data_IF_844915673943
#
_entry.id   IF_844915673943
#
_cell.length_a   1.000
_cell.length_b   1.000
_cell.length_c   1.000
_cell.angle_alpha   90.00
_cell.angle_beta   90.00
_cell.angle_gamma   90.00
#
_symmetry.space_group_name_H-M   'P 1'
#
loop_
_entity.id
_entity.type
_entity.pdbx_description
1 polymer ?
#
# COMPACT_ATOMS: atom_id res chain seq x y z
N UNK A 1 41.64 -42.43 -8.76
CA UNK A 1 39.70 -41.23 -7.82
C UNK A 1 38.96 -42.30 -9.30
N UNK A 2 38.42 -42.74 -8.68
CA UNK A 2 36.72 -43.54 -8.67
C UNK A 2 35.61 -42.14 -9.04
N UNK A 3 34.96 -41.73 -10.11
CA UNK A 3 33.93 -41.06 -10.05
C UNK A 3 32.92 -41.45 -9.88
N UNK A 4 32.34 -41.16 -8.93
CA UNK A 4 30.99 -41.40 -8.32
C UNK A 4 30.05 -40.92 -9.41
N UNK A 5 29.86 -41.86 -9.97
CA UNK A 5 28.42 -41.99 -10.84
C UNK A 5 26.96 -41.80 -10.00
N UNK A 6 26.48 -40.71 -10.30
CA UNK A 6 24.99 -40.16 -9.31
C UNK A 6 24.40 -41.36 -10.35
N UNK A 7 23.14 -42.26 -9.30
CA UNK A 7 22.26 -42.99 -10.21
C UNK A 7 21.40 -42.19 -10.84
N UNK A 8 20.85 -42.51 -12.28
CA UNK A 8 20.06 -41.91 -13.00
C UNK A 8 18.75 -41.85 -11.82
N UNK A 9 17.77 -41.03 -12.14
CA UNK A 9 16.68 -40.76 -11.05
C UNK A 9 16.05 -42.04 -11.92
N UNK A 10 15.06 -42.88 -10.75
CA UNK A 10 14.11 -43.88 -10.98
C UNK A 10 12.94 -43.28 -11.39
N UNK A 11 12.41 -43.69 -13.00
CA UNK A 11 11.60 -43.84 -13.62
C UNK A 11 10.44 -44.45 -13.03
N UNK A 12 9.62 -43.55 -12.87
CA UNK A 12 8.47 -44.37 -12.39
C UNK A 12 7.18 -44.66 -13.59
N UNK A 13 6.34 -45.54 -13.17
CA UNK A 13 5.61 -46.37 -14.43
C UNK A 13 3.94 -44.84 -14.11
N UNK A 14 3.50 -44.87 -15.81
CA UNK A 14 2.68 -44.09 -16.01
C UNK A 14 1.37 -44.71 -14.76
N UNK A 15 1.35 -45.88 -14.77
CA UNK A 15 -0.12 -46.72 -13.87
C UNK A 15 0.79 -46.11 -12.41
N UNK A 16 1.53 -46.41 -11.68
CA UNK A 16 2.26 -45.74 -10.84
C UNK A 16 1.83 -43.90 -10.86
N UNK A 17 2.05 -43.46 -11.68
CA UNK A 17 2.30 -41.82 -11.33
C UNK A 17 0.41 -41.94 -11.64
N UNK A 18 0.06 -42.44 -12.12
CA UNK A 18 -2.03 -42.35 -11.76
C UNK A 18 -2.40 -42.50 -10.52
N UNK A 19 -1.74 -43.85 -9.64
CA UNK A 19 -2.08 -44.18 -8.72
C UNK A 19 -1.50 -43.21 -7.34
N UNK A 20 -0.49 -42.15 -7.79
CA UNK A 20 0.30 -41.56 -6.57
C UNK A 20 -0.68 -40.03 -7.29
N UNK A 21 -1.29 -39.61 -7.95
CA UNK A 21 -2.53 -38.30 -8.05
C UNK A 21 -3.54 -38.88 -7.14
N UNK A 22 -4.19 -40.10 -7.86
CA UNK A 22 -5.55 -40.29 -7.10
C UNK A 22 -5.16 -40.57 -5.39
N UNK A 23 -4.16 -41.29 -4.94
CA UNK A 23 -3.68 -41.20 -3.64
C UNK A 23 -3.67 -39.53 -3.00
N UNK A 24 -3.50 -38.70 -3.42
CA UNK A 24 -2.86 -37.12 -3.11
C UNK A 24 -4.47 -36.68 -3.26
N UNK A 25 -4.91 -36.48 -4.57
CA UNK A 25 -6.34 -35.86 -4.38
C UNK A 25 -7.17 -36.16 -3.23
N UNK A 26 -7.24 -37.87 -3.04
CA UNK A 26 -8.12 -38.30 -2.21
C UNK A 26 -7.48 -37.77 -0.66
N UNK A 27 -6.14 -37.52 -0.49
CA UNK A 27 -5.47 -37.13 1.05
C UNK A 27 -6.26 -36.80 2.16
N UNK A 28 -6.69 -37.33 3.39
CA UNK A 28 -7.37 -36.46 4.59
C UNK A 28 -6.37 -35.30 4.79
N UNK A 29 -7.08 -34.11 4.50
CA UNK A 29 -6.93 -32.74 5.25
C UNK A 29 -7.11 -32.38 6.32
N UNK A 30 -7.99 -33.05 7.14
CA UNK A 30 -8.58 -33.07 8.69
C UNK A 30 -7.79 -32.85 9.75
N UNK A 31 -6.54 -33.42 9.37
CA UNK A 31 -5.75 -33.19 10.48
C UNK A 31 -4.46 -32.19 10.83
N UNK A 32 -4.55 -31.39 9.34
CA UNK A 32 -4.02 -30.03 9.16
C UNK A 32 -4.76 -28.74 9.61
N UNK A 33 -3.89 -28.47 10.86
CA UNK A 33 -4.25 -27.14 11.26
C UNK A 33 -4.22 -26.15 9.94
N UNK A 34 -5.15 -24.94 9.82
CA UNK A 34 -5.41 -24.38 8.81
C UNK A 34 -4.32 -23.00 8.93
N UNK A 35 -3.68 -22.56 10.65
CA UNK A 35 -2.87 -22.19 10.66
C UNK A 35 -1.00 -22.63 10.53
N UNK A 36 -0.96 -23.77 10.51
CA UNK A 36 0.19 -24.74 9.46
C UNK A 36 0.44 -23.84 8.22
N UNK A 37 -0.65 -23.70 7.66
CA UNK A 37 -0.32 -23.12 6.30
C UNK A 37 0.09 -21.61 6.75
N UNK A 38 0.07 -20.77 7.46
CA UNK A 38 0.15 -19.59 7.60
C UNK A 38 1.50 -18.59 7.36
N UNK A 39 2.44 -20.05 7.57
CA UNK A 39 4.01 -19.65 7.29
C UNK A 39 4.56 -19.73 6.16
N UNK A 40 3.15 -19.76 5.33
CA UNK A 40 3.75 -19.74 3.71
C UNK A 40 2.94 -18.49 3.08
N UNK A 41 1.93 -18.18 3.63
CA UNK A 41 1.39 -16.48 3.98
C UNK A 41 2.64 -15.85 4.20
N UNK A 42 2.36 -14.64 2.99
CA UNK A 42 3.68 -13.02 2.92
C UNK A 42 4.04 -12.89 4.17
N UNK A 43 4.63 -12.95 4.77
CA UNK A 43 5.53 -12.28 5.83
C UNK A 43 6.08 -11.12 5.75
N UNK A 44 5.31 -10.19 4.71
CA UNK A 44 5.32 -9.08 4.64
C UNK A 44 5.11 -8.28 5.67
N UNK A 45 4.76 -6.83 5.62
CA UNK A 45 4.48 -5.97 6.23
C UNK A 45 3.19 -6.26 7.15
N UNK A 46 3.43 -6.23 8.46
CA UNK A 46 2.40 -6.54 9.73
C UNK A 46 1.83 -4.85 10.77
N UNK A 47 0.89 -3.88 9.83
CA UNK A 47 0.32 -3.20 10.56
C UNK A 47 0.29 -3.14 12.18
N UNK A 48 -0.30 -4.25 12.76
CA UNK A 48 -0.54 -4.27 14.27
C UNK A 48 0.72 -4.98 14.68
N UNK A 49 1.61 -5.68 14.50
CA UNK A 49 3.05 -5.50 15.04
C UNK A 49 3.89 -4.06 14.91
N UNK A 50 3.62 -3.22 13.31
CA UNK A 50 4.57 -2.26 14.15
C UNK A 50 3.66 -0.96 15.02
N UNK A 51 2.31 -1.01 15.32
CA UNK A 51 1.91 -0.38 16.27
C UNK A 51 2.06 -1.01 17.77
N UNK A 52 2.63 -2.50 17.66
CA UNK A 52 2.83 -3.16 18.71
C UNK A 52 4.59 -2.68 19.33
N UNK A 53 5.15 -2.84 18.21
CA UNK A 53 6.57 -2.47 18.59
C UNK A 53 6.42 -0.45 18.57
N UNK A 54 6.18 0.56 18.32
CA UNK A 54 6.10 1.83 18.74
C UNK A 54 5.83 1.50 20.02
N UNK A 55 4.54 1.04 20.69
CA UNK A 55 3.92 1.01 22.04
C UNK A 55 4.91 0.34 22.83
N UNK A 56 5.39 -0.49 22.33
CA UNK A 56 6.72 -0.93 23.71
C UNK A 56 7.59 -0.03 23.69
N UNK A 57 7.99 0.69 22.80
CA UNK A 57 9.24 1.47 22.53
C UNK A 57 8.70 2.53 23.56
N UNK A 58 7.69 3.06 23.26
CA UNK A 58 7.15 4.14 24.22
C UNK A 58 6.93 3.91 25.77
N UNK A 59 6.74 2.48 26.11
CA UNK A 59 6.79 2.01 27.53
C UNK A 59 7.92 1.78 27.81
N UNK A 60 8.89 1.57 27.09
CA UNK A 60 10.34 1.64 27.88
C UNK A 60 11.29 2.76 27.98
N UNK A 61 10.47 3.89 27.14
CA UNK A 61 11.32 5.26 27.51
C UNK A 61 9.78 6.40 28.04
N UNK A 62 9.00 6.04 29.13
CA UNK A 62 7.84 6.34 29.87
C UNK A 62 7.65 7.65 28.34
N UNK A 63 7.23 7.32 27.56
CA UNK A 63 6.76 8.26 26.70
C UNK A 63 4.67 8.44 26.90
N UNK A 64 4.78 9.29 26.90
CA UNK A 64 3.27 9.70 27.03
C UNK A 64 2.25 8.96 25.73
N UNK A 65 0.48 8.56 26.19
CA UNK A 65 -0.13 8.28 25.44
C UNK A 65 -0.35 9.54 24.18
N UNK A 66 0.05 10.67 24.53
CA UNK A 66 -0.65 11.77 24.07
C UNK A 66 0.88 12.61 22.92
N UNK A 67 1.63 12.60 23.67
CA UNK A 67 3.22 12.11 22.80
C UNK A 67 3.39 10.92 21.48
N UNK A 68 2.97 10.00 22.14
CA UNK A 68 3.29 8.94 21.56
C UNK A 68 2.38 8.82 19.78
N UNK A 69 0.69 9.59 20.38
CA UNK A 69 -0.23 9.44 19.28
C UNK A 69 0.67 10.77 18.31
N UNK A 70 0.95 11.83 19.02
CA UNK A 70 1.63 13.26 17.73
C UNK A 70 2.75 12.66 16.73
N UNK A 71 3.65 12.00 17.57
CA UNK A 71 4.75 11.25 17.17
C UNK A 71 4.00 10.07 15.49
N UNK A 72 3.66 9.47 15.94
CA UNK A 72 2.73 8.94 15.34
C UNK A 72 2.23 9.61 14.03
N UNK A 73 1.57 10.61 14.52
CA UNK A 73 1.20 11.54 13.19
C UNK A 73 1.99 12.27 13.04
N UNK A 74 3.34 12.39 13.08
CA UNK A 74 4.69 13.26 12.81
C UNK A 74 5.51 12.29 11.62
N UNK A 75 5.63 10.65 12.27
CA UNK A 75 6.21 9.81 11.35
C UNK A 75 5.20 9.70 9.62
N UNK A 76 3.65 9.54 10.42
CA UNK A 76 2.92 9.88 8.96
C UNK A 76 3.36 11.07 8.03
N UNK A 77 3.75 12.19 8.86
CA UNK A 77 3.61 13.93 8.05
C UNK A 77 5.13 13.69 6.73
N UNK A 78 6.33 13.04 7.37
CA UNK A 78 7.32 12.70 7.04
C UNK A 78 7.06 11.88 6.00
N UNK A 79 6.18 10.45 6.08
CA UNK A 79 6.33 9.56 5.11
C UNK A 79 5.44 10.09 4.23
N UNK A 80 4.45 10.53 4.28
CA UNK A 80 3.77 11.12 2.95
C UNK A 80 4.89 12.22 1.63
N UNK A 81 5.19 13.32 3.00
CA UNK A 81 6.23 14.26 2.07
C UNK A 81 7.38 13.50 1.59
N UNK A 82 8.08 12.77 1.93
CA UNK A 82 9.46 12.35 1.54
C UNK A 82 9.18 10.78 1.22
N UNK A 83 8.31 10.21 1.63
CA UNK A 83 8.41 9.08 0.86
C UNK A 83 9.79 7.85 2.07
N UNK A 84 9.63 6.96 1.25
CA UNK A 84 11.56 6.22 2.41
C UNK A 84 12.27 7.62 2.42
N UNK A 85 12.01 7.70 3.89
CA UNK A 85 13.45 8.43 4.28
C UNK A 85 14.90 7.42 4.53
N UNK A 86 15.95 8.21 3.69
CA UNK A 86 17.31 8.01 3.69
C UNK A 86 18.25 8.64 3.89
N UNK A 87 19.54 8.54 3.63
CA UNK A 87 20.22 9.42 3.90
C UNK A 87 20.08 10.97 2.84
N UNK A 88 20.61 11.02 1.89
CA UNK A 88 20.16 11.04 0.46
C UNK A 88 18.89 12.39 0.69
N UNK A 89 17.60 12.14 1.41
CA UNK A 89 16.40 12.38 1.27
C UNK A 89 16.81 13.71 2.74
N UNK A 90 17.44 13.04 3.96
CA UNK A 90 17.70 13.58 5.04
C UNK A 90 18.52 14.86 4.94
N UNK A 91 19.96 14.52 3.99
CA UNK A 91 20.66 15.86 4.08
C UNK A 91 20.26 17.03 2.90
N UNK A 92 19.10 17.09 2.28
CA UNK A 92 18.33 18.22 2.36
C UNK A 92 17.30 18.65 2.78
N UNK A 93 17.17 18.57 4.49
CA UNK A 93 16.30 19.13 4.97
C UNK A 93 16.73 19.95 6.03
N UNK A 94 16.00 21.15 6.47
CA UNK A 94 16.57 21.83 7.75
C UNK A 94 16.65 21.20 8.58
N UNK A 95 17.79 22.03 9.32
CA UNK A 95 18.18 21.26 10.67
C UNK A 95 17.08 20.78 12.05
N UNK A 96 15.95 21.48 11.53
CA UNK A 96 14.72 21.17 12.82
C UNK A 96 14.49 20.07 12.48
N UNK A 97 13.96 19.87 10.91
CA UNK A 97 13.26 18.39 10.58
C UNK A 97 14.30 17.52 10.74
N UNK A 98 15.99 17.68 10.86
CA UNK A 98 16.41 16.03 10.94
C UNK A 98 16.67 15.90 12.16
N UNK A 99 16.42 17.17 12.88
CA UNK A 99 16.65 16.65 14.78
C UNK A 99 15.16 16.06 15.03
N UNK A 100 13.90 16.53 14.57
CA UNK A 100 12.75 15.77 15.26
C UNK A 100 12.85 14.33 14.34
N UNK A 101 13.51 14.06 12.86
CA UNK A 101 13.69 12.31 12.62
C UNK A 101 14.39 11.66 13.12
N UNK A 102 15.56 12.03 13.86
CA UNK A 102 16.18 11.78 14.97
C UNK A 102 16.26 11.58 15.78
N UNK A 103 15.36 12.57 16.56
CA UNK A 103 14.13 12.18 17.79
C UNK A 103 13.47 10.62 17.62
N UNK A 104 12.84 10.64 16.62
CA UNK A 104 11.67 9.62 16.36
C UNK A 104 12.43 8.76 16.29
N UNK A 105 13.63 8.32 15.76
CA UNK A 105 14.68 7.19 15.31
C UNK A 105 15.30 6.74 16.65
N UNK A 106 15.34 7.48 17.85
CA UNK A 106 15.64 7.27 18.95
C UNK A 106 14.87 6.17 19.82
N UNK A 107 13.30 7.16 19.69
CA UNK A 107 12.15 6.98 20.53
C UNK A 107 11.65 5.95 20.03
N UNK A 108 11.31 5.19 19.00
CA UNK A 108 10.93 4.32 18.36
C UNK A 108 11.62 3.30 17.71
N UNK A 109 12.82 3.51 17.70
CA UNK A 109 14.19 2.64 17.39
C UNK A 109 13.39 2.03 15.25
N UNK A 110 13.32 3.61 15.12
CA UNK A 110 12.97 3.60 13.56
C UNK A 110 13.95 3.49 12.62
N UNK A 111 13.98 2.57 11.77
CA UNK A 111 14.63 2.28 10.65
C UNK A 111 14.76 3.31 9.29
N UNK A 112 15.19 3.83 8.72
CA UNK A 112 15.33 4.34 7.56
C UNK A 112 14.96 3.67 6.04
N UNK A 113 14.75 3.94 5.17
CA UNK A 113 14.12 2.81 4.10
C UNK A 113 12.98 2.50 3.76
N UNK A 114 12.55 1.76 2.97
CA UNK A 114 11.15 1.54 2.94
C UNK A 114 10.74 0.23 3.50
N UNK A 115 11.06 -0.21 4.69
CA UNK A 115 11.40 -1.58 5.40
C UNK A 115 11.21 -2.53 3.54
N UNK A 116 12.01 -3.16 2.64
CA UNK A 116 12.39 -4.07 2.17
C UNK A 116 12.76 -5.61 2.82
N UNK A 117 12.72 -6.08 3.37
CA UNK A 117 13.41 -7.00 3.61
C UNK A 117 14.08 -7.63 4.80
N UNK A 118 12.97 -6.13 5.64
CA UNK A 118 13.55 -5.65 6.82
C UNK A 118 11.81 -6.85 7.77
N UNK A 119 12.58 -7.55 8.90
CA UNK A 119 11.32 -8.58 9.76
C UNK A 119 9.78 -7.33 10.18
N UNK A 120 8.93 -8.37 9.77
CA UNK A 120 7.65 -7.54 10.29
C UNK A 120 7.47 -6.59 11.43
N UNK A 121 8.06 -6.82 12.82
CA UNK A 121 8.44 -5.65 13.40
C UNK A 121 8.94 -4.35 13.48
N UNK A 122 9.75 -4.20 12.36
CA UNK A 122 10.60 -3.64 12.21
C UNK A 122 10.18 -2.08 11.54
N UNK A 123 9.65 -0.74 12.32
CA UNK A 123 9.03 0.43 12.63
C UNK A 123 10.02 1.27 11.37
N UNK A 124 9.30 1.07 10.12
CA UNK A 124 10.15 2.48 9.35
C UNK A 124 9.06 3.46 8.75
N UNK A 125 9.72 5.10 8.51
CA UNK A 125 8.40 5.81 8.41
C UNK A 125 7.07 5.13 7.43
N UNK A 126 7.80 4.71 6.50
CA UNK A 126 6.68 4.19 5.18
C UNK A 126 5.97 3.02 5.47
N UNK A 127 6.63 2.32 6.52
CA UNK A 127 5.56 1.76 7.19
C UNK A 127 4.37 2.07 8.27
N UNK A 128 4.90 2.89 9.41
CA UNK A 128 3.84 3.59 9.92
C UNK A 128 3.05 4.39 8.70
N UNK A 129 3.34 4.96 7.95
CA UNK A 129 2.25 5.29 6.84
C UNK A 129 1.61 4.50 6.67
N UNK A 130 2.08 3.26 6.01
CA UNK A 130 1.21 2.31 5.45
C UNK A 130 0.39 1.76 6.46
N UNK A 131 0.56 1.79 8.20
CA UNK A 131 -0.20 1.58 9.23
C UNK A 131 -1.39 2.02 9.71
N UNK A 132 -1.00 3.56 8.90
CA UNK A 132 -1.90 4.76 9.47
C UNK A 132 -2.86 5.70 8.20
N UNK A 133 -3.12 4.75 7.59
CA UNK A 133 -3.64 5.49 6.23
C UNK A 133 -4.92 6.85 6.23
N UNK A 134 -5.81 6.43 7.21
CA UNK A 134 -6.85 7.27 7.57
C UNK A 134 -5.98 8.78 8.06
N UNK A 135 -4.87 8.50 8.56
CA UNK A 135 -4.12 9.67 9.44
C UNK A 135 -3.47 10.31 8.40
N UNK A 136 -3.04 9.95 7.00
CA UNK A 136 -2.63 10.27 6.20
C UNK A 136 -3.76 11.22 5.25
N UNK A 137 -4.93 10.39 5.46
CA UNK A 137 -6.12 10.96 4.56
C UNK A 137 -6.04 12.61 5.23
N UNK A 138 -6.17 12.54 6.33
CA UNK A 138 -6.73 13.51 7.58
C UNK A 138 -5.87 14.74 7.43
N UNK A 139 -4.59 14.11 6.93
CA UNK A 139 -3.49 15.57 7.29
C UNK A 139 -3.36 16.02 5.77
N UNK A 140 -4.11 15.06 4.24
CA UNK A 140 -3.96 15.77 3.35
C UNK A 140 -5.35 16.70 2.82
N UNK A 141 -6.47 16.00 3.71
CA UNK A 141 -8.10 17.01 3.33
C UNK A 141 -7.62 18.32 4.59
N UNK A 142 -7.28 18.11 5.61
CA UNK A 142 -6.96 19.22 5.86
C UNK A 142 -6.09 20.43 5.78
N UNK A 143 -5.05 19.77 5.07
CA UNK A 143 -4.15 20.90 4.14
C UNK A 143 -2.71 20.95 5.13
N UNK A 144 -2.56 19.89 6.14
CA UNK A 144 -1.65 19.95 7.00
C UNK A 144 -0.15 19.69 6.53
N UNK A 145 -0.28 19.18 5.28
CA UNK A 145 0.80 18.53 4.29
C UNK A 145 0.47 18.29 2.99
N UNK A 146 1.71 18.60 2.32
CA UNK A 146 1.54 19.22 0.79
C UNK A 146 1.04 18.30 0.22
N UNK A 147 0.61 18.16 -0.97
CA UNK A 147 -0.20 16.94 -1.76
C UNK A 147 1.05 16.37 -2.56
N UNK A 148 1.27 15.06 -3.06
CA UNK A 148 2.64 15.62 -4.10
C UNK A 148 1.68 14.95 -5.62
N UNK A 149 2.63 15.90 -6.20
CA UNK A 149 2.14 16.87 -8.13
C UNK A 149 2.76 15.87 -8.53
N UNK A 150 2.87 14.88 -9.12
CA UNK A 150 3.37 13.83 -10.16
C UNK A 150 2.90 14.03 -11.52
N UNK A 151 3.46 15.06 -12.07
CA UNK A 151 3.41 15.01 -13.76
C UNK A 151 3.46 13.73 -13.91
N UNK A 152 2.68 13.42 -15.07
CA UNK A 152 3.21 12.18 -15.77
C UNK A 152 1.92 11.51 -16.44
N UNK A 153 2.20 10.64 -17.46
CA UNK A 153 1.00 10.38 -18.56
C UNK A 153 -0.15 10.16 -18.20
N UNK A 154 -0.59 9.61 -16.73
CA UNK A 154 -1.53 9.91 -16.30
C UNK A 154 -2.70 10.87 -15.86
N UNK A 155 -1.96 12.60 -15.98
CA UNK A 155 -2.25 13.59 -15.29
C UNK A 155 -3.03 13.35 -13.95
N UNK A 156 -2.47 12.27 -12.95
CA UNK A 156 -2.54 12.10 -11.73
C UNK A 156 -2.72 13.82 -10.72
N UNK A 157 -1.81 14.59 -10.87
CA UNK A 157 -1.45 15.86 -10.55
C UNK A 157 -2.78 16.57 -10.78
N UNK A 158 -3.98 15.87 -11.84
CA UNK A 158 -5.49 17.19 -11.60
C UNK A 158 -6.37 16.20 -10.19
N UNK A 159 -6.36 14.81 -9.56
CA UNK A 159 -6.96 14.33 -8.34
C UNK A 159 -7.10 15.13 -7.35
N UNK A 160 -8.18 15.18 -6.58
CA UNK A 160 -7.87 15.51 -5.28
C UNK A 160 -6.70 15.41 -4.50
N UNK A 161 -6.49 16.33 -3.78
CA UNK A 161 -5.36 16.21 -2.71
C UNK A 161 -4.94 15.19 -1.97
N UNK A 162 -5.99 14.44 -1.44
CA UNK A 162 -6.79 13.38 -0.96
C UNK A 162 -6.08 11.91 -1.81
N UNK A 163 -6.38 12.00 -3.11
CA UNK A 163 -6.22 10.97 -4.15
C UNK A 163 -4.52 10.92 -4.47
N UNK A 164 -3.97 11.76 -3.98
CA UNK A 164 -2.41 12.19 -4.46
C UNK A 164 -1.64 11.19 -3.51
N UNK A 165 -1.83 9.77 -3.13
CA UNK A 165 -1.13 9.10 -2.34
C UNK A 165 -1.87 7.84 -1.83
N UNK A 166 -1.09 6.51 -2.23
CA UNK A 166 -0.92 5.35 -2.37
C UNK A 166 -2.16 5.40 -1.31
N UNK A 167 -2.03 5.62 -0.08
CA UNK A 167 -2.63 5.26 1.09
C UNK A 167 -4.03 5.10 0.69
N UNK A 168 -4.39 6.30 0.25
CA UNK A 168 -6.10 6.59 -0.08
C UNK A 168 -6.66 4.88 -0.63
N UNK A 169 -6.60 3.89 -1.40
CA UNK A 169 -7.11 2.60 -1.35
C UNK A 169 -7.05 2.07 -0.22
N UNK A 170 -6.49 1.80 0.34
CA UNK A 170 -6.75 1.78 2.03
C UNK A 170 -8.02 2.08 2.81
N UNK A 171 -8.41 3.36 2.34
CA UNK A 171 -9.86 4.16 3.22
C UNK A 171 -10.69 3.86 2.05
N UNK A 172 -10.73 3.67 1.03
CA UNK A 172 -12.04 3.02 0.40
C UNK A 172 -12.86 1.99 0.55
N UNK A 173 -14.24 2.18 0.84
CA UNK A 173 -14.65 0.91 1.76
C UNK A 173 -15.15 -0.12 0.89
N UNK A 174 -15.09 -1.33 1.43
CA UNK A 174 -15.38 -2.62 0.37
C UNK A 174 -16.91 -2.88 0.56
N UNK A 175 -17.74 -1.67 1.22
CA UNK A 175 -19.16 -1.65 0.70
C UNK A 175 -19.48 -1.19 -0.46
N UNK A 176 -18.75 0.31 -0.46
CA UNK A 176 -18.97 0.94 -1.89
C UNK A 176 -19.58 -0.03 -2.71
N UNK A 177 -20.28 0.30 -3.84
CA UNK A 177 -20.65 -0.08 -5.30
C UNK A 177 -19.32 -0.73 -5.92
N UNK A 178 -19.77 -1.86 -6.51
CA UNK A 178 -18.30 -2.34 -6.82
C UNK A 178 -17.84 -1.71 -7.83
N UNK A 179 -18.90 -1.09 -8.87
CA UNK A 179 -17.50 -0.13 -10.28
C UNK A 179 -17.16 1.10 -9.95
N UNK A 180 -18.23 1.75 -8.44
CA UNK A 180 -17.79 2.97 -7.94
C UNK A 180 -15.91 2.64 -7.40
N UNK A 181 -16.37 1.51 -6.59
CA UNK A 181 -14.94 1.11 -6.19
C UNK A 181 -13.85 0.96 -7.10
N UNK A 182 -14.00 0.07 -7.97
CA UNK A 182 -13.22 -0.45 -9.09
C UNK A 182 -12.83 1.27 -9.90
N UNK A 183 -13.56 1.83 -10.20
CA UNK A 183 -13.28 3.60 -10.66
C UNK A 183 -12.24 4.07 -10.09
N UNK A 184 -12.35 4.13 -8.50
CA UNK A 184 -11.74 5.23 -7.74
C UNK A 184 -10.44 3.86 -7.58
N UNK A 185 -9.87 3.24 -7.56
CA UNK A 185 -9.20 2.26 -7.48
C UNK A 185 -8.30 2.71 -8.41
N UNK A 186 -8.65 2.67 -9.83
CA UNK A 186 -8.25 3.02 -10.90
C UNK A 186 -7.49 4.14 -11.13
N UNK A 187 -8.07 4.75 -10.50
CA UNK A 187 -7.30 6.71 -10.26
C UNK A 187 -5.89 6.44 -9.28
N UNK A 188 -6.57 5.54 -8.23
CA UNK A 188 -5.07 5.40 -7.11
C UNK A 188 -4.18 4.62 -7.90
N UNK A 189 -4.54 4.02 -8.84
CA UNK A 189 -3.27 2.98 -9.72
C UNK A 189 -2.73 4.44 -10.57
N UNK A 190 -3.93 5.31 -11.11
CA UNK A 190 -3.34 5.68 -12.03
C UNK A 190 -1.65 7.04 -11.32
N UNK A 191 -2.51 7.60 -10.05
CA UNK A 191 -1.22 7.72 -9.47
C UNK A 191 0.12 7.54 -9.11
N UNK A 192 -0.44 5.91 -8.89
CA UNK A 192 1.27 5.41 -8.75
C UNK A 192 2.02 5.13 -9.88
N UNK A 193 1.08 4.51 -10.81
CA UNK A 193 1.87 5.11 -12.58
C UNK A 193 2.63 6.27 -12.93
N UNK A 194 1.86 7.52 -12.57
CA UNK A 194 2.76 8.43 -12.65
C UNK A 194 4.16 9.22 -11.07
N UNK A 195 3.86 8.45 -10.40
CA UNK A 195 4.61 8.60 -9.12
C UNK A 195 6.13 7.87 -10.14
N UNK A 196 5.56 6.52 -10.17
CA UNK A 196 6.72 5.27 -10.84
C UNK A 196 7.45 6.27 -11.82
N UNK A 197 6.69 6.66 -12.96
CA UNK A 197 7.06 7.87 -13.96
C UNK A 197 8.17 8.72 -13.61
N UNK A 198 7.69 9.77 -12.21
CA UNK A 198 8.90 10.19 -12.22
C UNK A 198 9.73 10.06 -11.30
N UNK A 199 9.61 9.22 -10.38
CA UNK A 199 10.90 8.80 -9.77
C UNK A 199 11.95 7.38 -9.70
N UNK A 200 11.35 7.27 -11.45
CA UNK A 200 12.98 6.25 -11.70
C UNK A 200 14.09 6.55 -11.89
N UNK A 201 14.99 5.98 -11.59
CA UNK A 201 16.66 6.06 -11.63
C UNK A 201 16.52 5.77 -12.94
N UNK A 202 16.24 5.25 -14.02
CA UNK A 202 17.28 5.13 -14.92
C UNK A 202 15.73 5.62 -16.05
N UNK A 203 16.09 6.97 -16.87
CA UNK A 203 15.33 7.54 -17.78
C UNK A 203 15.24 7.09 -19.19
N UNK A 204 16.80 6.54 -19.54
CA UNK A 204 17.12 5.75 -20.59
C UNK A 204 15.89 4.53 -21.00
N UNK A 205 15.31 3.90 -20.28
CA UNK A 205 14.61 2.77 -20.01
C UNK A 205 13.05 3.22 -20.84
N UNK A 206 12.50 2.37 -21.58
CA UNK A 206 11.12 2.95 -22.03
C UNK A 206 10.17 2.86 -21.12
N UNK A 207 9.69 3.37 -20.91
CA UNK A 207 8.40 3.62 -19.48
C UNK A 207 7.57 3.04 -20.24
N UNK A 208 7.05 1.77 -20.16
CA UNK A 208 5.95 0.98 -20.86
C UNK A 208 4.85 1.22 -20.07
N UNK A 209 3.40 2.07 -20.07
CA UNK A 209 2.61 2.28 -19.36
C UNK A 209 1.98 0.94 -18.51
N UNK A 210 1.54 0.37 -20.40
CA UNK A 210 0.48 -1.26 -19.70
C UNK A 210 1.09 -2.03 -18.24
N UNK A 211 2.61 -2.22 -18.72
CA UNK A 211 3.18 -3.22 -17.37
C UNK A 211 3.35 -2.26 -16.05
N UNK A 212 3.68 -1.23 -16.39
CA UNK A 212 3.47 -0.44 -15.01
C UNK A 212 1.80 -0.24 -14.69
N UNK A 213 1.04 -0.33 -15.20
CA UNK A 213 -0.29 -0.23 -14.58
C UNK A 213 -0.26 -1.30 -14.14
N UNK A 214 -0.38 -2.77 -14.78
CA UNK A 214 -0.50 -3.71 -13.89
C UNK A 214 0.27 -4.27 -12.70
N UNK A 215 1.63 -4.00 -13.01
CA UNK A 215 2.11 -4.02 -11.29
C UNK A 215 1.51 -2.94 -10.16
N UNK A 216 0.84 -1.51 -10.99
CA UNK A 216 0.58 -0.86 -9.95
C UNK A 216 -0.58 -1.24 -9.26
N UNK A 217 -1.63 -1.35 -10.25
CA UNK A 217 -3.02 -1.89 -9.85
C UNK A 217 -2.78 -3.27 -8.61
N UNK A 218 -2.02 -4.19 -8.99
CA UNK A 218 -1.44 -5.09 -7.82
C UNK A 218 -1.39 -4.66 -6.41
N UNK A 219 -0.24 -3.41 -6.36
CA UNK A 219 -0.10 -2.99 -5.12
C UNK A 219 -0.89 -2.32 -4.70
N UNK A 220 -1.91 -1.65 -5.69
CA UNK A 220 -3.22 -0.66 -4.67
C UNK A 220 -4.54 -1.57 -4.29
N UNK A 221 -4.49 -2.65 -5.02
CA UNK A 221 -5.39 -4.28 -4.77
C UNK A 221 -5.13 -4.64 -3.21
N UNK A 222 -3.59 -4.91 -3.06
CA UNK A 222 -2.88 -5.45 -2.07
C UNK A 222 -3.60 -3.99 -0.51
N UNK A 223 -3.10 -2.97 -0.91
CA UNK A 223 -3.72 -1.80 -0.44
C UNK A 223 -4.94 -1.58 0.11
N UNK A 224 -6.29 -1.69 -0.79
CA UNK A 224 -7.20 -1.75 -0.73
C UNK A 224 -7.83 -3.28 0.14
N UNK A 225 -7.17 -4.20 -0.08
CA UNK A 225 -7.81 -4.89 0.61
C UNK A 225 -7.12 -4.86 2.48
N UNK A 226 -6.40 -4.49 2.71
CA UNK A 226 -5.78 -4.54 4.24
C UNK A 226 -6.79 -4.51 5.02
N UNK A 227 -6.69 -5.42 5.87
CA UNK A 227 -7.38 -5.27 7.36
C UNK A 227 -7.59 -4.56 8.16
N UNK A 228 -7.03 -3.36 8.10
CA UNK A 228 -6.90 -1.71 8.61
C UNK A 228 -6.83 -0.56 7.67
N UNK A 229 -7.60 0.39 7.60
CA UNK A 229 -8.84 0.25 8.62
C UNK A 229 -9.82 -0.46 8.71
N UNK A 230 -10.45 -0.60 9.66
CA UNK A 230 -11.97 -1.90 9.78
C UNK A 230 -12.88 -1.12 8.76
N UNK A 231 -13.89 -2.22 8.34
CA UNK A 231 -14.32 -0.95 7.07
C UNK A 231 -15.30 0.07 7.91
N UNK A 232 -16.02 0.16 8.77
CA UNK A 232 -16.98 0.73 9.56
C UNK A 232 -15.98 2.68 9.51
N UNK A 233 -14.30 2.09 9.86
CA UNK A 233 -13.50 3.25 10.09
C UNK A 233 -13.44 3.60 8.36
N UNK A 234 -13.29 3.01 7.52
CA UNK A 234 -12.84 3.28 6.32
C UNK A 234 -14.53 4.08 5.69
N UNK A 235 -15.60 3.71 6.06
CA UNK A 235 -16.68 4.42 5.29
C UNK A 235 -16.83 5.64 6.58
N UNK A 236 -16.75 6.03 7.70
CA UNK A 236 -16.59 7.53 8.66
C UNK A 236 -15.78 8.41 8.14
N UNK A 237 -14.25 7.87 7.23
CA UNK A 237 -13.11 8.62 6.94
C UNK A 237 -13.52 8.78 5.43
N UNK A 238 -14.31 8.19 4.60
CA UNK A 238 -14.36 8.40 3.44
C UNK A 238 -15.28 8.94 2.76
N UNK A 239 -16.38 9.48 3.99
CA UNK A 239 -17.57 10.48 4.06
C UNK A 239 -16.77 11.78 4.16
N UNK A 240 -15.74 11.38 5.04
CA UNK A 240 -15.37 13.22 5.01
C UNK A 240 -13.84 13.75 4.01
N UNK A 241 -13.76 12.73 3.25
CA UNK A 241 -13.18 13.32 1.81
C UNK A 241 -13.75 14.23 0.21
N UNK A 242 -14.97 14.68 0.90
CA UNK A 242 -15.64 15.69 0.36
C UNK A 242 -15.37 14.69 -1.22
N UNK A 243 -15.30 14.24 -2.00
CA UNK A 243 -14.58 13.72 -3.13
C UNK A 243 -15.79 14.27 -4.21
N UNK A 244 -15.56 15.11 -5.06
CA UNK A 244 -16.27 15.53 -6.14
C UNK A 244 -16.26 15.10 -7.51
N UNK A 245 -16.95 13.97 -8.68
CA UNK A 245 -16.98 13.55 -9.53
C UNK A 245 -16.36 14.58 -10.82
N UNK A 246 -16.37 15.82 -10.60
CA UNK A 246 -15.92 16.70 -11.70
C UNK A 246 -14.30 16.62 -11.73
N UNK A 247 -13.88 16.33 -9.92
CA UNK A 247 -12.52 16.76 -10.14
C UNK A 247 -11.79 15.38 -10.37
N UNK A 248 -12.59 14.01 -10.72
CA UNK A 248 -11.94 12.87 -11.25
C UNK A 248 -11.99 13.00 -12.74
N UNK A 249 -12.51 13.57 -13.38
CA UNK A 249 -12.37 13.39 -14.93
C UNK A 249 -11.22 13.67 -15.61
N UNK A 250 -10.79 14.12 -15.66
CA UNK A 250 -9.31 14.84 -16.16
C UNK A 250 -8.44 13.63 -16.67
N UNK A 251 -8.05 13.07 -14.99
CA UNK A 251 -6.90 11.96 -14.70
C UNK A 251 -8.20 10.77 -15.29
N UNK A 252 -9.17 10.53 -15.03
CA UNK A 252 -10.23 9.19 -15.69
C UNK A 252 -10.34 9.17 -17.27
N UNK A 253 -10.10 10.54 -17.74
CA UNK A 253 -9.77 10.98 -19.29
C UNK A 253 -8.72 10.47 -20.06
N UNK A 254 -7.40 10.70 -19.07
CA UNK A 254 -6.27 10.16 -19.49
C UNK A 254 -5.83 8.40 -19.47
N UNK A 255 -6.37 8.20 -18.44
CA UNK A 255 -6.39 6.95 -18.51
C UNK A 255 -7.45 5.97 -19.22
N UNK A 256 -8.56 6.95 -20.02
CA UNK A 256 -9.64 6.06 -20.67
C UNK A 256 -8.77 6.03 -22.06
N UNK A 257 -7.45 7.04 -22.58
CA UNK A 257 -6.81 7.26 -23.53
C UNK A 257 -5.85 6.03 -23.59
N UNK A 258 -5.51 5.83 -22.72
CA UNK A 258 -4.73 4.60 -23.16
C UNK A 258 -5.41 3.13 -22.53
N UNK A 259 -6.29 2.89 -21.63
CA UNK A 259 -6.88 2.20 -21.35
C UNK A 259 -8.31 1.89 -22.06
N UNK A 260 -8.94 1.63 -23.71
CA UNK A 260 -10.29 2.44 -24.00
C UNK A 260 -11.34 1.51 -23.13
N UNK A 261 -10.75 0.57 -23.02
CA UNK A 261 -12.17 -0.81 -22.10
C UNK A 261 -12.75 -0.02 -21.11
N UNK A 262 -11.83 1.32 -20.58
CA UNK A 262 -11.76 1.90 -19.30
C UNK A 262 -12.99 2.89 -19.26
N UNK A 263 -14.17 2.29 -18.08
CA UNK A 263 -15.46 3.54 -18.42
C UNK A 263 -15.36 4.66 -17.18
N UNK A 264 -15.51 5.81 -17.51
CA UNK A 264 -15.51 7.30 -16.79
C UNK A 264 -17.16 6.63 -16.08
N UNK A 265 -17.56 7.22 -14.85
CA UNK A 265 -18.44 6.73 -14.25
C UNK A 265 -19.52 8.21 -14.69
N UNK A 266 -20.39 8.05 -15.29
CA UNK A 266 -21.90 9.70 -14.89
C UNK A 266 -21.31 9.99 -13.41
N UNK A 267 -21.95 11.39 -13.64
CA UNK A 267 -22.37 12.26 -12.00
C UNK A 267 -23.17 11.37 -11.14
N UNK A 268 -24.13 11.21 -12.03
CA UNK A 268 -25.23 10.23 -11.29
C UNK A 268 -25.27 8.95 -10.34
N UNK A 269 -24.26 7.71 -11.27
CA UNK A 269 -23.97 7.29 -10.91
C UNK A 269 -23.16 7.11 -9.44
N UNK A 270 -21.92 7.99 -9.22
CA UNK A 270 -21.33 8.47 -8.28
C UNK A 270 -21.71 8.87 -7.34
N UNK A 271 -22.52 9.62 -7.69
CA UNK A 271 -23.67 10.78 -6.09
C UNK A 271 -24.47 9.86 -5.70
N UNK A 272 -24.76 8.90 -6.32
CA UNK A 272 -26.25 7.68 -5.66
C UNK A 272 -24.99 6.81 -4.83
N UNK A 273 -24.22 6.17 -5.51
CA UNK A 273 -23.08 5.74 -4.73
C UNK A 273 -22.53 5.88 -3.34
N UNK A 274 -22.47 7.52 -3.49
CA UNK A 274 -21.96 8.06 -2.27
C UNK A 274 -22.95 8.00 -1.18
N UNK A 275 -24.34 8.47 -1.46
CA UNK A 275 -25.54 8.56 -0.89
C UNK A 275 -25.62 7.00 -0.22
N UNK A 276 -25.45 5.72 -0.45
CA UNK A 276 -25.81 4.89 -0.49
C UNK A 276 -24.77 4.18 0.34
N UNK A 277 -23.57 5.04 0.57
CA UNK A 277 -22.71 4.72 1.56
C UNK A 277 -23.05 4.96 3.04
N UNK A 278 -23.62 3.60 3.73
CA UNK A 278 -24.23 3.58 5.14
C UNK A 278 -23.23 3.54 6.02
#
# INVERSE_FOLDING_TARGET
MRLSSTPAPAVLSDDRLSELWDEIDNYDLSGIDADAFKIFEYQGFNPSMVLNSIKVAADERNIDKDTMMMDIIYMCAVAAIKGSVNDHNISRMGQAAVARIQMLEERYNVKRGGGRGEPPHVVTFSRVAASFPGKIMQLLEQKKIPARDFIGPMKSNTLPAVMRHQAFAAVIPSSLKERVREFLLTLATAFSVDQSYCIRADKKVKFVIEEVFERQRNFIQITANAKYPKEQVRIGMFKQLQLEHDSLTDCARAVQSKFPDFRILSREEFVQAMTDLH
#
